data_IF_267264427667
#
_entry.id   IF_267264427667
#
_cell.length_a   1.000
_cell.length_b   1.000
_cell.length_c   1.000
_cell.angle_alpha   90.00
_cell.angle_beta   90.00
_cell.angle_gamma   90.00
#
_symmetry.space_group_name_H-M   'P 1'
#
loop_
_entity.id
_entity.type
_entity.pdbx_description
1 polymer ?
#
# COMPACT_ATOMS: atom_id res chain seq x y z
N UNK A 1 5.92 0.89 -8.06
CA UNK A 1 5.46 -0.39 -7.12
C UNK A 1 4.95 -1.43 -7.65
N UNK A 2 3.77 -1.34 -8.31
CA UNK A 2 2.79 -2.34 -8.60
C UNK A 2 3.87 -2.45 -10.43
N UNK A 3 4.08 -1.84 -11.23
CA UNK A 3 4.50 -1.93 -12.55
C UNK A 3 6.26 -2.84 -12.21
N UNK A 4 6.59 -2.36 -10.92
CA UNK A 4 8.32 -3.44 -10.73
C UNK A 4 7.77 -4.74 -10.63
N UNK A 5 6.51 -4.93 -10.02
CA UNK A 5 6.02 -6.13 -9.27
C UNK A 5 5.88 -7.10 -10.50
N UNK A 6 5.15 -6.26 -11.53
CA UNK A 6 5.03 -7.07 -12.72
C UNK A 6 5.74 -7.03 -13.49
N UNK A 7 7.13 -6.17 -13.55
CA UNK A 7 8.11 -6.57 -14.23
C UNK A 7 9.06 -7.85 -13.85
N UNK A 8 9.56 -7.50 -12.46
CA UNK A 8 10.09 -8.84 -11.78
C UNK A 8 9.01 -10.18 -12.09
N UNK A 9 7.60 -10.20 -12.14
CA UNK A 9 7.13 -11.72 -12.77
C UNK A 9 7.87 -11.71 -14.23
N UNK A 10 7.87 -10.56 -15.36
CA UNK A 10 7.91 -10.81 -16.52
C UNK A 10 9.45 -11.45 -16.46
N UNK A 11 10.39 -10.82 -15.60
CA UNK A 11 11.79 -10.97 -16.00
C UNK A 11 11.98 -12.67 -15.28
N UNK A 12 10.92 -13.04 -13.95
CA UNK A 12 10.96 -14.17 -13.47
C UNK A 12 10.85 -15.57 -14.75
N UNK A 13 9.41 -14.87 -15.64
CA UNK A 13 8.96 -15.63 -16.64
C UNK A 13 9.79 -16.42 -17.67
N UNK A 14 10.64 -14.86 -17.83
CA UNK A 14 11.69 -15.20 -19.46
C UNK A 14 13.36 -15.70 -18.54
N UNK A 15 13.63 -16.09 -17.31
CA UNK A 15 14.88 -16.53 -16.85
C UNK A 15 14.20 -18.08 -17.27
N UNK A 16 12.65 -18.52 -16.69
CA UNK A 16 12.33 -19.78 -16.60
C UNK A 16 12.25 -20.24 -17.96
N UNK A 17 12.00 -19.70 -19.24
CA UNK A 17 12.17 -19.99 -20.70
C UNK A 17 13.52 -20.30 -21.21
N UNK A 18 14.08 -19.31 -20.71
CA UNK A 18 15.69 -19.78 -21.67
C UNK A 18 17.05 -20.60 -20.59
N UNK A 19 17.41 -21.57 -21.25
CA UNK A 19 18.36 -22.08 -20.69
C UNK A 19 20.10 -21.45 -20.26
N UNK A 20 20.01 -20.17 -20.64
CA UNK A 20 21.12 -19.31 -20.73
C UNK A 20 20.40 -17.96 -20.17
N UNK A 21 20.70 -17.99 -18.89
CA UNK A 21 19.93 -17.01 -17.95
C UNK A 21 20.92 -15.37 -17.78
N UNK A 22 21.92 -16.02 -17.96
CA UNK A 22 23.43 -14.78 -17.51
C UNK A 22 22.80 -13.43 -17.86
N UNK A 23 22.40 -12.61 -18.19
CA UNK A 23 22.14 -11.25 -18.79
C UNK A 23 20.87 -10.67 -17.81
N UNK A 24 19.74 -12.06 -17.99
CA UNK A 24 18.39 -11.69 -17.35
C UNK A 24 18.63 -12.00 -15.72
N UNK A 25 19.49 -13.10 -15.41
CA UNK A 25 19.95 -12.92 -13.52
C UNK A 25 20.16 -11.13 -13.31
N UNK A 26 21.48 -11.03 -13.98
CA UNK A 26 21.61 -8.92 -13.65
C UNK A 26 20.68 -8.15 -13.67
N UNK A 27 19.50 -8.54 -14.76
CA UNK A 27 18.57 -7.49 -14.72
C UNK A 27 17.03 -8.04 -13.72
N UNK A 28 17.32 -8.86 -13.47
CA UNK A 28 16.25 -9.02 -12.27
C UNK A 28 16.84 -8.58 -11.19
N UNK A 29 18.60 -8.58 -10.63
CA UNK A 29 18.85 -8.18 -8.99
C UNK A 29 18.97 -6.96 -9.44
N UNK A 30 18.46 -5.78 -10.50
CA UNK A 30 18.64 -4.88 -10.71
C UNK A 30 16.98 -4.18 -10.38
N UNK A 31 16.12 -5.21 -10.74
CA UNK A 31 14.89 -4.52 -10.55
C UNK A 31 14.37 -5.25 -9.21
N UNK A 32 15.25 -5.82 -8.84
CA UNK A 32 14.70 -6.62 -7.26
C UNK A 32 15.78 -5.58 -6.12
N UNK A 33 16.61 -4.45 -6.54
CA UNK A 33 17.31 -3.53 -5.99
C UNK A 33 16.61 -2.41 -6.43
N UNK A 34 15.95 -1.73 -6.97
CA UNK A 34 14.93 -1.11 -7.24
C UNK A 34 13.43 -1.21 -6.58
N UNK A 35 13.32 -1.99 -6.47
CA UNK A 35 11.89 -2.40 -5.59
C UNK A 35 12.69 -2.24 -4.16
N UNK A 36 13.34 -2.86 -3.52
CA UNK A 36 13.79 -2.32 -2.20
C UNK A 36 13.92 -0.97 -1.97
N UNK A 37 14.56 -0.43 -2.77
CA UNK A 37 15.00 1.17 -2.96
C UNK A 37 13.94 1.95 -2.65
N UNK A 38 12.79 1.49 -3.23
CA UNK A 38 11.44 2.42 -3.35
C UNK A 38 10.55 1.36 -2.29
N UNK A 39 10.83 0.34 -1.73
CA UNK A 39 9.93 0.15 -0.46
C UNK A 39 10.80 0.83 0.64
N UNK A 40 11.81 1.10 1.13
CA UNK A 40 12.26 1.61 1.86
C UNK A 40 12.25 2.95 1.47
N UNK A 41 11.65 3.62 0.79
CA UNK A 41 11.98 4.92 0.80
C UNK A 41 9.93 5.37 1.16
N UNK A 42 9.33 4.51 0.61
CA UNK A 42 7.71 4.82 0.80
C UNK A 42 7.54 4.92 2.32
N UNK A 43 7.99 3.01 3.20
CA UNK A 43 8.67 3.07 4.50
C UNK A 43 8.85 4.30 5.18
N UNK A 44 10.23 4.91 5.45
CA UNK A 44 10.20 5.99 5.46
C UNK A 44 9.16 7.45 5.39
N UNK A 45 8.41 7.33 4.21
CA UNK A 45 7.48 8.56 3.85
C UNK A 45 6.57 7.65 5.10
N UNK A 46 5.96 7.04 4.87
CA UNK A 46 4.73 6.16 6.00
C UNK A 46 5.11 6.45 7.41
N UNK A 47 6.16 6.45 8.03
CA UNK A 47 6.97 7.04 9.33
C UNK A 47 7.09 8.43 9.57
N UNK A 48 6.69 9.09 9.00
CA UNK A 48 6.75 10.73 8.76
C UNK A 48 5.62 10.64 8.77
N UNK A 49 4.53 10.72 8.12
CA UNK A 49 3.31 10.67 8.35
C UNK A 49 2.23 10.48 9.33
N UNK A 50 2.64 9.22 9.50
CA UNK A 50 2.59 8.72 11.14
C UNK A 50 2.08 9.64 12.06
N UNK A 51 3.92 10.48 12.58
CA UNK A 51 4.19 10.82 13.23
C UNK A 51 3.35 12.49 13.11
N UNK A 52 2.98 12.80 11.54
CA UNK A 52 2.13 14.11 11.58
C UNK A 52 0.54 13.77 12.11
N UNK A 53 0.22 12.79 12.02
CA UNK A 53 -1.28 12.68 11.85
C UNK A 53 -1.23 12.22 13.73
N UNK A 54 -0.67 11.11 14.11
CA UNK A 54 -0.46 11.11 15.61
C UNK A 54 -0.08 12.94 16.63
N UNK A 55 0.97 13.82 15.80
CA UNK A 55 0.98 15.08 16.71
C UNK A 55 -0.22 16.06 16.09
N UNK A 56 -1.25 15.80 14.42
CA UNK A 56 -2.45 16.50 14.76
C UNK A 56 -3.62 16.05 15.51
N UNK A 57 -3.44 14.35 15.60
CA UNK A 57 -4.39 14.04 16.73
C UNK A 57 -4.31 14.55 18.12
N UNK A 58 -3.13 14.85 18.67
CA UNK A 58 -2.72 14.98 19.92
C UNK A 58 -3.40 16.72 20.37
N UNK A 59 -2.53 17.85 18.85
CA UNK A 59 -2.81 18.97 18.95
C UNK A 59 -4.64 18.92 19.17
N UNK A 60 -5.51 18.94 17.73
CA UNK A 60 -6.85 18.53 17.52
C UNK A 60 -7.41 17.64 17.19
N UNK A 61 -8.04 16.95 17.69
CA UNK A 61 -9.02 15.71 17.33
C UNK A 61 -10.08 15.31 17.11
N UNK A 62 -10.46 16.37 17.23
CA UNK A 62 -11.79 16.92 16.33
C UNK A 62 -11.88 17.81 15.18
N UNK A 63 -10.63 17.87 14.92
CA UNK A 63 -10.13 18.42 13.81
C UNK A 63 -10.77 17.83 12.63
N UNK A 64 -11.41 18.21 11.58
CA UNK A 64 -11.06 17.38 10.36
C UNK A 64 -9.77 16.93 9.25
N UNK A 65 -8.95 18.27 9.35
CA UNK A 65 -7.62 18.06 9.14
C UNK A 65 -6.79 16.62 9.79
N UNK A 66 -7.08 16.88 10.97
CA UNK A 66 -6.17 15.95 11.71
C UNK A 66 -6.92 14.30 11.99
N UNK A 67 -8.15 14.22 11.37
CA UNK A 67 -8.98 12.68 10.72
C UNK A 67 -8.66 12.77 9.59
N UNK A 68 -8.51 13.13 8.83
CA UNK A 68 -8.05 13.38 7.30
C UNK A 68 -6.72 12.82 7.09
N UNK A 69 -5.43 13.65 8.04
CA UNK A 69 -4.59 12.56 7.89
C UNK A 69 -4.22 11.44 8.73
N UNK A 70 -5.07 10.90 9.48
CA UNK A 70 -4.62 9.85 10.00
C UNK A 70 -5.21 8.83 8.83
N UNK A 71 -7.09 9.02 8.65
CA UNK A 71 -7.35 8.09 7.40
C UNK A 71 -5.92 7.90 5.70
N UNK A 72 -5.45 9.14 6.15
CA UNK A 72 -4.59 9.11 4.90
C UNK A 72 -3.02 7.69 5.15
N UNK A 73 -3.09 8.21 6.41
CA UNK A 73 -1.71 7.66 7.03
C UNK A 73 -2.46 5.93 6.96
N UNK A 74 -3.20 5.51 7.61
CA UNK A 74 -3.96 4.39 7.46
C UNK A 74 -3.78 3.67 6.16
N UNK A 75 -5.00 4.40 4.93
CA UNK A 75 -4.94 3.68 3.74
C UNK A 75 -3.60 3.52 2.97
N UNK A 76 -2.72 4.16 3.07
CA UNK A 76 -1.32 4.32 3.00
C UNK A 76 -0.60 2.91 3.70
N UNK A 77 -0.42 2.90 4.53
CA UNK A 77 0.22 1.64 4.94
C UNK A 77 -0.24 0.82 4.75
N UNK A 78 -2.11 0.21 4.40
CA UNK A 78 -2.67 -0.74 4.29
C UNK A 78 -2.35 -1.45 2.57
N UNK A 79 -2.25 -0.17 1.66
CA UNK A 79 -1.97 -0.42 0.41
C UNK A 79 -0.58 -0.43 0.45
N UNK A 80 0.23 -0.42 0.94
CA UNK A 80 1.70 -0.82 1.15
C UNK A 80 1.70 -2.48 1.42
N UNK A 81 1.30 -2.84 2.68
CA UNK A 81 1.28 -3.76 2.82
C UNK A 81 0.70 -4.95 1.95
N UNK A 82 -0.34 -4.23 1.12
CA UNK A 82 -1.18 -5.03 0.14
C UNK A 82 -0.09 -5.34 -1.00
N UNK A 83 0.55 -4.15 -1.33
CA UNK A 83 1.84 -4.51 -2.18
C UNK A 83 2.77 -5.40 -1.73
N UNK A 84 3.39 -5.29 -1.12
CA UNK A 84 4.68 -5.98 -0.11
C UNK A 84 4.29 -7.60 -0.10
N UNK A 85 2.88 -7.67 0.16
CA UNK A 85 2.25 -8.69 0.37
C UNK A 85 2.46 -9.76 -1.82
N UNK A 86 1.87 -9.06 -2.06
CA UNK A 86 1.59 -9.47 -3.62
C UNK A 86 3.42 -9.64 -4.21
N UNK A 87 3.87 -9.00 -3.71
CA UNK A 87 5.25 -8.85 -4.13
C UNK A 87 6.10 -10.06 -3.58
N UNK A 88 5.55 -10.68 -2.40
CA UNK A 88 6.27 -11.78 -2.14
C UNK A 88 5.46 -12.93 -2.38
N UNK A 89 4.83 -12.79 -2.88
CA UNK A 89 4.13 -14.23 -3.46
C UNK A 89 4.15 -14.30 -4.28
N UNK A 90 4.61 -13.42 -5.30
CA UNK A 90 5.66 -13.35 -6.78
C UNK A 90 7.08 -13.90 -6.58
N UNK A 91 7.43 -13.72 -5.29
CA UNK A 91 8.44 -14.54 -4.94
C UNK A 91 8.83 -15.68 -4.86
N UNK A 92 7.87 -16.33 -3.76
CA UNK A 92 7.41 -17.70 -3.53
C UNK A 92 6.90 -18.47 -4.80
N UNK A 93 6.47 -17.89 -5.45
CA UNK A 93 5.19 -18.95 -6.53
C UNK A 93 7.09 -19.26 -8.09
N UNK A 94 8.25 -17.96 -7.75
CA UNK A 94 9.43 -18.42 -8.34
C UNK A 94 10.44 -19.31 -7.71
N UNK A 95 10.46 -19.08 -6.76
CA UNK A 95 10.73 -20.17 -5.76
C UNK A 95 10.38 -21.57 -5.78
N UNK A 96 9.48 -21.93 -5.97
CA UNK A 96 8.80 -23.48 -6.32
C UNK A 96 9.17 -23.49 -7.80
N UNK A 97 8.97 -22.68 -8.75
CA UNK A 97 9.22 -23.37 -10.08
C UNK A 97 10.65 -23.30 -10.23
N UNK A 98 11.61 -22.62 -9.48
CA UNK A 98 12.96 -23.08 -9.50
C UNK A 98 13.32 -24.59 -9.02
N UNK A 99 12.54 -24.95 -7.71
CA UNK A 99 12.52 -26.23 -6.83
C UNK A 99 12.10 -27.19 -7.74
N UNK A 100 11.20 -26.79 -8.28
CA UNK A 100 10.76 -27.88 -9.54
C UNK A 100 11.21 -28.45 -10.40
N UNK A 101 12.07 -26.99 -11.25
CA UNK A 101 12.82 -27.39 -12.30
C UNK A 101 14.63 -28.35 -11.83
N UNK A 102 14.72 -28.07 -10.69
CA UNK A 102 15.82 -28.79 -9.77
C UNK A 102 15.24 -30.30 -10.04
N UNK A 103 14.32 -30.56 -9.32
CA UNK A 103 13.60 -31.86 -9.34
C UNK A 103 13.47 -32.43 -10.22
N UNK A 104 13.22 -32.05 -11.45
CA UNK A 104 13.18 -32.34 -12.93
C UNK A 104 14.83 -32.72 -13.53
N UNK A 105 16.24 -31.82 -13.11
CA UNK A 105 16.90 -32.28 -13.83
C UNK A 105 17.35 -33.22 -12.91
N UNK A 106 16.98 -33.51 -11.41
CA UNK A 106 17.55 -34.61 -10.82
C UNK A 106 17.15 -35.64 -11.19
N UNK A 107 15.76 -35.90 -11.97
CA UNK A 107 15.21 -37.17 -12.48
C UNK A 107 15.97 -37.38 -13.57
N UNK A 108 16.34 -36.68 -14.22
CA UNK A 108 17.06 -36.77 -15.67
C UNK A 108 18.54 -37.29 -15.33
N UNK A 109 18.94 -37.09 -14.06
CA UNK A 109 20.59 -37.82 -13.90
C UNK A 109 20.22 -38.92 -13.03
N UNK A 110 18.97 -39.33 -12.75
CA UNK A 110 18.68 -41.09 -12.35
C UNK A 110 18.43 -41.06 -11.04
N UNK A 111 18.68 -39.68 -10.21
CA UNK A 111 18.15 -39.62 -8.55
C UNK A 111 16.57 -39.23 -8.21
N UNK A 112 16.21 -40.05 -7.86
CA UNK A 112 14.81 -39.55 -7.90
C UNK A 112 14.94 -39.15 -5.73
N UNK A 113 14.74 -38.00 -6.26
CA UNK A 113 14.98 -36.99 -4.56
C UNK A 113 12.84 -37.09 -4.25
N UNK A 114 12.51 -36.98 -3.04
CA UNK A 114 10.94 -36.21 -2.53
C UNK A 114 11.32 -34.82 -1.99
N UNK A 115 10.19 -34.60 -1.98
CA UNK A 115 10.14 -32.92 -1.90
C UNK A 115 10.74 -32.70 -0.71
N UNK A 116 10.93 -33.31 0.30
CA UNK A 116 11.36 -32.87 1.95
C UNK A 116 13.09 -33.07 1.88
N UNK A 117 13.75 -33.68 1.32
CA UNK A 117 14.93 -33.82 0.99
C UNK A 117 15.59 -33.14 -0.19
N UNK A 118 14.39 -32.73 -0.86
CA UNK A 118 15.25 -31.29 -2.17
C UNK A 118 15.08 -30.57 -1.23
N UNK A 119 14.54 -29.87 -0.53
CA UNK A 119 14.54 -28.75 0.71
C UNK A 119 15.63 -29.06 1.70
N UNK A 120 15.92 -30.40 2.09
CA UNK A 120 16.92 -29.88 2.79
C UNK A 120 18.29 -29.89 2.11
N UNK A 121 18.01 -30.46 1.00
CA UNK A 121 20.02 -30.12 0.04
C UNK A 121 19.71 -28.98 -0.52
N UNK A 122 18.19 -27.87 -0.64
CA UNK A 122 18.29 -26.78 -1.08
C UNK A 122 19.00 -25.53 -0.09
N UNK A 123 18.86 -25.55 1.51
CA UNK A 123 18.60 -25.44 2.74
C UNK A 123 20.21 -25.98 3.73
N UNK A 124 20.71 -26.94 2.87
CA UNK A 124 22.41 -27.08 3.84
C UNK A 124 23.14 -26.14 2.64
N UNK A 125 22.84 -25.50 1.58
CA UNK A 125 23.81 -24.68 1.08
C UNK A 125 24.90 -25.52 0.06
N UNK A 126 25.00 -26.87 0.24
CA UNK A 126 25.53 -28.08 -0.36
C UNK A 126 25.76 -27.99 -1.69
N UNK A 127 25.85 -27.88 -3.11
CA UNK A 127 25.82 -27.72 -4.19
C UNK A 127 26.71 -29.44 -4.70
N UNK A 128 27.17 -29.72 -4.04
CA UNK A 128 27.81 -31.67 -3.93
C UNK A 128 26.70 -31.86 -3.69
N UNK A 129 25.92 -31.94 -2.84
CA UNK A 129 24.96 -32.71 -2.52
C UNK A 129 24.07 -33.26 -3.82
N UNK A 130 24.16 -32.78 -4.46
CA UNK A 130 23.65 -32.68 -6.15
C UNK A 130 24.71 -33.58 -6.93
N UNK A 131 25.38 -33.38 -6.89
CA UNK A 131 26.66 -34.63 -7.52
C UNK A 131 27.00 -35.44 -6.58
N UNK A 132 26.42 -35.86 -6.00
CA UNK A 132 27.20 -37.16 -4.83
C UNK A 132 26.15 -38.45 -5.30
N UNK A 133 27.28 -39.28 -6.06
CA UNK A 133 26.41 -40.55 -6.59
C UNK A 133 26.71 -40.67 -8.24
N UNK A 134 26.70 -39.51 -8.50
CA UNK A 134 26.26 -39.67 -10.25
C UNK A 134 27.90 -39.51 -10.95
N UNK A 135 28.37 -40.84 -11.71
CA UNK A 135 29.92 -40.61 -12.76
C UNK A 135 29.28 -38.91 -13.94
N UNK A 136 30.16 -38.18 -13.50
CA UNK A 136 29.90 -36.91 -14.36
C UNK A 136 30.53 -36.60 -15.51
N UNK A 137 30.60 -37.69 -16.43
CA UNK A 137 31.07 -38.38 -17.62
C UNK A 137 30.12 -38.01 -18.72
N UNK A 138 29.12 -37.55 -18.61
CA UNK A 138 28.43 -37.50 -19.76
C UNK A 138 27.94 -36.04 -19.98
N UNK A 139 28.30 -35.36 -20.94
CA UNK A 139 28.35 -33.75 -21.49
C UNK A 139 26.67 -33.27 -20.75
N UNK A 140 25.53 -34.16 -20.92
CA UNK A 140 23.99 -34.61 -20.22
C UNK A 140 23.79 -33.61 -18.96
N UNK A 141 24.61 -34.61 -17.89
CA UNK A 141 24.84 -34.16 -16.66
C UNK A 141 25.47 -33.36 -16.65
N UNK A 142 26.36 -32.94 -16.94
CA UNK A 142 27.31 -31.47 -16.73
C UNK A 142 26.69 -30.53 -17.00
N UNK A 143 25.51 -30.72 -18.11
CA UNK A 143 24.63 -29.25 -18.50
C UNK A 143 23.32 -29.22 -17.35
N UNK A 144 23.09 -30.83 -16.99
CA UNK A 144 21.92 -30.46 -15.90
C UNK A 144 22.27 -30.14 -14.46
N UNK A 145 23.72 -30.32 -13.91
CA UNK A 145 24.21 -29.89 -12.69
C UNK A 145 24.30 -28.34 -13.12
N UNK A 146 24.79 -27.81 -14.07
CA UNK A 146 24.91 -26.45 -14.44
C UNK A 146 23.74 -25.77 -14.37
N UNK A 147 22.52 -26.08 -14.52
CA UNK A 147 21.39 -25.53 -14.40
C UNK A 147 20.74 -25.65 -13.29
N UNK A 148 21.16 -26.92 -12.32
CA UNK A 148 20.86 -26.59 -11.05
C UNK A 148 21.76 -25.93 -10.12
N UNK A 149 22.49 -25.52 -10.51
CA UNK A 149 23.61 -24.87 -9.76
C UNK A 149 23.24 -23.29 -9.83
N UNK A 150 22.34 -22.67 -11.28
CA UNK A 150 22.39 -21.60 -11.74
C UNK A 150 20.98 -21.53 -11.07
N UNK A 151 19.66 -22.54 -10.69
CA UNK A 151 18.29 -22.00 -9.98
C UNK A 151 19.00 -22.28 -8.69
N UNK A 152 19.55 -22.97 -8.09
CA UNK A 152 19.96 -22.71 -6.74
C UNK A 152 20.86 -21.63 -6.08
N UNK A 153 21.35 -20.98 -7.01
CA UNK A 153 22.29 -19.51 -7.05
C UNK A 153 20.47 -18.57 -7.00
N UNK A 154 19.41 -18.73 -7.49
CA UNK A 154 18.55 -17.80 -7.53
C UNK A 154 17.47 -17.92 -6.90
N UNK A 155 17.52 -19.46 -5.82
CA UNK A 155 16.56 -19.59 -4.49
C UNK A 155 17.58 -18.67 -3.63
N UNK A 156 18.58 -18.97 -3.12
CA UNK A 156 19.70 -17.82 -2.98
C UNK A 156 19.34 -16.71 -2.31
N UNK A 157 19.38 -16.07 -3.57
CA UNK A 157 19.31 -14.40 -3.81
C UNK A 157 17.75 -14.23 -3.41
N UNK A 158 16.63 -14.90 -3.57
CA UNK A 158 15.33 -14.84 -3.38
C UNK A 158 15.07 -15.21 -1.70
N UNK A 159 15.34 -15.57 -1.37
CA UNK A 159 15.52 -15.80 0.02
C UNK A 159 16.22 -14.72 1.11
N UNK A 160 17.29 -14.17 0.48
CA UNK A 160 17.57 -13.01 0.97
C UNK A 160 16.94 -11.69 0.82
N UNK A 161 16.03 -11.44 -0.39
CA UNK A 161 15.39 -10.78 -0.53
C UNK A 161 14.22 -10.91 0.41
N UNK A 162 13.35 -11.88 0.21
CA UNK A 162 12.40 -12.52 1.32
C UNK A 162 12.52 -11.76 2.78
N UNK A 163 14.10 -12.22 3.19
CA UNK A 163 14.16 -11.92 4.60
C UNK A 163 14.34 -10.51 4.98
N UNK A 164 14.83 -9.88 3.59
CA UNK A 164 14.33 -8.08 3.79
C UNK A 164 13.47 -7.53 3.85
N UNK A 165 12.45 -8.28 3.33
CA UNK A 165 10.94 -8.19 3.18
C UNK A 165 10.29 -8.28 4.55
N UNK A 166 10.61 -9.14 5.30
CA UNK A 166 10.25 -9.68 6.38
C UNK A 166 10.72 -8.33 7.52
N UNK A 167 11.83 -8.05 7.60
CA UNK A 167 12.32 -7.47 8.64
C UNK A 167 11.38 -5.70 8.21
N UNK A 168 11.12 -5.63 6.96
CA UNK A 168 9.67 -4.54 6.79
C UNK A 168 8.54 -4.98 6.95
N UNK A 169 8.23 -6.02 7.21
CA UNK A 169 6.82 -6.33 7.85
C UNK A 169 6.46 -6.74 9.28
N UNK A 170 7.42 -6.71 10.15
CA UNK A 170 7.56 -7.06 11.14
C UNK A 170 7.44 -5.29 11.70
N UNK A 171 8.07 -4.07 11.02
CA UNK A 171 8.03 -2.37 11.14
C UNK A 171 6.37 -2.14 10.68
N UNK A 172 5.94 -2.82 9.99
CA UNK A 172 4.61 -2.64 8.94
C UNK A 172 3.77 -3.09 9.89
N UNK A 173 3.74 -4.41 10.71
CA UNK A 173 2.59 -4.73 11.78
C UNK A 173 2.63 -3.29 12.75
N UNK A 174 3.39 -3.28 13.43
CA UNK A 174 3.28 -1.87 14.20
C UNK A 174 2.47 -0.55 13.58
N UNK A 175 2.98 -0.36 11.97
CA UNK A 175 1.95 0.64 11.61
C UNK A 175 0.97 0.78 11.18
N UNK A 176 0.39 -0.33 11.15
CA UNK A 176 -1.08 -1.07 11.23
C UNK A 176 -2.02 -1.26 12.11
N UNK A 177 -1.35 -2.04 12.97
CA UNK A 177 -2.07 -2.70 14.30
C UNK A 177 -3.08 -1.80 15.20
N UNK A 178 -2.83 0.02 14.90
CA UNK A 178 -3.30 0.76 15.84
C UNK A 178 -4.93 1.10 14.78
N UNK A 179 -5.38 0.36 13.65
CA UNK A 179 -6.55 0.97 12.94
C UNK A 179 -8.14 0.96 13.45
N UNK A 180 -8.26 -0.25 14.87
CA UNK A 180 -9.56 -0.56 15.30
C UNK A 180 -10.36 0.35 16.12
N UNK A 181 -9.90 0.94 16.85
CA UNK A 181 -10.88 2.04 17.64
C UNK A 181 -10.86 3.60 17.28
N UNK A 182 -9.66 4.19 16.67
CA UNK A 182 -10.23 5.26 16.29
C UNK A 182 -10.75 5.33 15.01
N UNK A 183 -10.63 4.73 13.90
CA UNK A 183 -11.22 4.67 12.95
C UNK A 183 -12.39 4.84 12.57
N UNK A 184 -13.24 4.18 13.72
CA UNK A 184 -14.45 4.29 14.36
C UNK A 184 -15.46 5.50 14.99
N UNK A 185 -14.54 5.95 15.34
CA UNK A 185 -14.91 7.55 15.95
C UNK A 185 -14.35 8.49 14.98
N UNK A 186 -13.99 8.26 14.07
CA UNK A 186 -13.83 9.21 12.99
C UNK A 186 -14.75 9.19 11.87
N UNK A 187 -15.39 8.08 11.64
CA UNK A 187 -16.55 7.74 10.48
C UNK A 187 -17.88 8.43 11.64
N UNK A 188 -17.69 8.22 12.84
CA UNK A 188 -19.60 8.87 13.49
C UNK A 188 -18.99 9.97 13.18
N UNK A 189 -17.74 10.86 13.49
CA UNK A 189 -17.25 12.54 13.11
C UNK A 189 -17.49 12.61 11.81
N UNK A 190 -17.69 12.26 10.92
CA UNK A 190 -17.37 12.95 9.32
C UNK A 190 -19.04 12.56 9.52
N UNK A 191 -19.38 12.14 9.64
CA UNK A 191 -20.93 11.62 9.70
C UNK A 191 -21.90 12.97 10.26
N UNK A 192 -21.17 13.33 11.50
CA UNK A 192 -22.09 14.40 12.45
C UNK A 192 -21.42 16.01 11.51
N UNK A 193 -20.02 15.50 11.10
CA UNK A 193 -19.44 16.81 10.40
C UNK A 193 -20.63 17.10 8.98
N UNK A 194 -20.69 16.19 8.50
CA UNK A 194 -21.51 16.34 7.14
C UNK A 194 -22.99 16.68 7.47
N UNK A 195 -23.23 16.48 9.19
CA UNK A 195 -24.88 16.94 9.09
C UNK A 195 -24.86 18.03 9.53
N UNK A 196 -23.69 18.31 10.75
CA UNK A 196 -24.10 20.26 10.48
C UNK A 196 -23.23 20.92 9.75
N UNK A 197 -22.85 20.52 8.17
CA UNK A 197 -22.40 20.98 7.31
C UNK A 197 -24.03 21.91 6.76
N UNK A 198 -24.68 20.53 6.70
CA UNK A 198 -26.42 20.90 6.09
C UNK A 198 -27.23 21.32 6.75
N UNK A 199 -26.95 21.16 8.27
CA UNK A 199 -27.77 22.12 9.13
C UNK A 199 -27.31 23.73 9.44
N UNK A 200 -26.04 23.90 8.97
CA UNK A 200 -25.48 25.28 8.57
C UNK A 200 -25.82 25.66 7.41
N UNK A 201 -26.05 25.26 6.40
CA UNK A 201 -26.82 25.35 4.76
C UNK A 201 -27.87 25.84 5.24
N UNK A 202 -29.03 24.63 5.85
CA UNK A 202 -30.48 25.46 6.43
C UNK A 202 -30.57 26.25 6.89
N UNK A 203 -29.79 26.91 7.71
CA UNK A 203 -29.54 28.06 8.90
C UNK A 203 -29.01 29.48 7.83
N UNK A 204 -27.98 28.94 7.31
CA UNK A 204 -27.82 30.43 6.39
C UNK A 204 -28.81 30.55 5.70
N UNK A 205 -29.66 30.03 4.70
CA UNK A 205 -30.92 29.72 4.09
C UNK A 205 -32.22 30.69 4.71
N UNK A 206 -31.98 30.19 6.01
CA UNK A 206 -33.25 30.81 6.98
C UNK A 206 -32.86 32.47 7.39
N UNK A 207 -31.39 32.67 7.33
CA UNK A 207 -31.21 34.13 8.09
C UNK A 207 -31.46 35.00 6.92
N UNK A 208 -31.34 34.32 5.63
CA UNK A 208 -31.39 35.06 4.15
C UNK A 208 -32.38 35.42 4.04
N UNK A 209 -33.64 34.61 4.27
CA UNK A 209 -35.14 34.90 4.05
C UNK A 209 -35.59 35.43 5.20
N UNK A 210 -34.98 35.53 6.46
CA UNK A 210 -35.61 36.39 7.45
C UNK A 210 -35.09 37.70 7.42
N UNK A 211 -33.68 37.90 6.65
CA UNK A 211 -33.34 39.54 6.40
C UNK A 211 -34.16 40.13 5.11
N UNK A 212 -34.69 39.54 4.09
CA UNK A 212 -35.44 39.96 3.07
C UNK A 212 -37.37 39.80 4.10
N UNK A 213 -37.46 39.22 4.57
CA UNK A 213 -38.62 39.62 5.36
C UNK A 213 -38.40 41.13 6.00
N UNK A 214 -37.62 41.35 7.10
CA UNK A 214 -37.19 42.47 7.67
C UNK A 214 -37.45 43.56 6.95
N UNK A 215 -36.70 43.40 5.89
CA UNK A 215 -36.52 44.52 4.91
C UNK A 215 -37.74 44.89 4.61
N UNK A 216 -38.64 44.05 3.90
CA UNK A 216 -39.81 44.27 3.91
C UNK A 216 -40.74 45.02 4.88
N UNK A 217 -41.06 44.39 5.92
CA UNK A 217 -41.24 45.37 7.24
C UNK A 217 -40.97 46.81 7.49
N UNK A 218 -39.65 46.51 7.49
CA UNK A 218 -39.01 47.95 7.71
C UNK A 218 -39.44 49.14 6.92
N UNK A 219 -39.50 49.28 5.07
CA UNK A 219 -40.06 49.74 4.37
C UNK A 219 -41.97 49.91 4.37
N UNK A 220 -42.32 49.07 5.40
CA UNK A 220 -44.04 48.96 5.92
C UNK A 220 -44.41 50.12 6.87
N UNK A 221 -43.06 49.72 8.05
CA UNK A 221 -43.27 51.01 9.05
C UNK A 221 -42.87 52.38 8.78
N UNK A 222 -41.87 52.75 7.62
CA UNK A 222 -41.06 54.32 7.06
C UNK A 222 -42.68 54.47 6.56
N UNK A 223 -43.50 53.64 5.69
CA UNK A 223 -44.27 54.31 4.88
C UNK A 223 -45.39 54.52 5.98
N UNK A 224 -46.04 53.85 6.94
CA UNK A 224 -46.70 54.36 7.27
C UNK A 224 -46.47 55.52 8.65
N UNK A 225 -45.28 55.56 9.40
CA UNK A 225 -44.47 56.77 9.63
C UNK A 225 -44.41 58.23 8.70
N UNK A 226 -44.73 57.99 7.60
CA UNK A 226 -45.06 58.99 6.63
C UNK A 226 -46.26 59.39 6.73
N UNK A 227 -47.32 59.02 6.57
CA UNK A 227 -48.78 58.76 6.30
C UNK A 227 -48.79 59.70 7.61
N UNK A 228 -48.92 59.16 8.59
CA UNK A 228 -48.93 59.79 9.82
C UNK A 228 -48.53 61.72 10.08
N UNK A 229 -47.19 61.30 9.57
CA UNK A 229 -46.60 63.01 9.65
C UNK A 229 -47.22 64.05 8.75
N UNK A 230 -47.63 63.72 7.50
CA UNK A 230 -48.42 64.31 6.66
C UNK A 230 -50.26 64.51 7.09
N UNK A 231 -50.49 64.16 8.16
CA UNK A 231 -52.19 63.90 8.49
C UNK A 231 -51.93 65.22 9.49
N UNK A 232 -50.84 65.04 10.13
CA UNK A 232 -50.38 65.74 11.31
C UNK A 232 -49.87 67.45 10.48
N UNK A 233 -49.50 67.22 9.02
CA UNK A 233 -49.22 68.55 8.55
C UNK A 233 -50.51 69.39 8.31
N UNK A 234 -51.23 68.72 7.88
CA UNK A 234 -52.90 68.96 7.19
C UNK A 234 -53.45 69.54 8.37
N UNK A 235 -53.46 68.66 9.83
CA UNK A 235 -54.15 68.66 10.58
C UNK A 235 -53.42 70.07 11.40
N UNK A 236 -52.65 70.54 11.33
CA UNK A 236 -51.94 71.95 12.11
C UNK A 236 -52.44 73.23 10.92
N UNK A 237 -52.73 72.89 9.75
CA UNK A 237 -52.44 74.15 8.68
C UNK A 237 -53.98 74.50 7.99
N UNK A 238 -54.96 73.63 8.93
CA UNK A 238 -56.46 73.74 8.63
C UNK A 238 -56.65 74.66 9.91
#
# INVERSE_FOLDING_TARGET
MLELTERVKDTHAMILSSPDGGDRTCELEDVMAEVKKLASRIQGMLKIIRQEADEAMRENPTSAVSRMKLIQQQTLSKTFVDLMSSYNAAQMEYREKCKERIKRQLHITGKTTTDDQLEDMIESGNVDVFTQGTMMETARAKQALADVQARHKDIMQLEKSIRELRDMFVEMAVLVECQGEMVDRIEYNVSNAAEYVEQAKKETEQAVQYQHAALKKKFWLIGIGLIILLIIIIYFSL
#
